data_IF_206471481326
#
_entry.id   IF_206471481326
#
_cell.length_a   1.000
_cell.length_b   1.000
_cell.length_c   1.000
_cell.angle_alpha   90.00
_cell.angle_beta   90.00
_cell.angle_gamma   90.00
#
_symmetry.space_group_name_H-M   'P 1'
#
loop_
_entity.id
_entity.type
_entity.pdbx_description
1 polymer ?
#
# COMPACT_ATOMS: atom_id res chain seq x y z
N UNK A 1 4.84 11.46 22.68
CA UNK A 1 4.81 12.47 21.84
C UNK A 1 5.40 12.53 20.58
N UNK A 2 4.20 12.50 19.59
CA UNK A 2 4.23 12.33 18.18
C UNK A 2 3.92 13.69 17.71
N UNK A 3 5.39 14.34 17.06
CA UNK A 3 5.49 14.95 16.09
C UNK A 3 4.96 15.18 15.14
N UNK A 4 3.68 15.53 14.56
CA UNK A 4 3.25 15.24 12.89
C UNK A 4 4.26 16.34 12.08
N UNK A 5 5.20 16.37 11.99
CA UNK A 5 5.76 17.11 10.63
C UNK A 5 5.14 17.45 9.26
N UNK A 6 4.78 18.60 9.22
CA UNK A 6 4.45 19.01 7.81
C UNK A 6 4.28 18.13 6.48
N UNK A 7 3.89 17.17 6.57
CA UNK A 7 3.91 16.64 5.33
C UNK A 7 2.67 16.19 5.32
N UNK A 8 1.56 16.10 4.11
CA UNK A 8 -0.07 15.85 3.98
C UNK A 8 0.44 14.29 3.66
N UNK A 9 0.20 13.65 4.29
CA UNK A 9 0.16 12.06 3.89
C UNK A 9 -1.30 12.04 3.51
N UNK A 10 -1.44 12.12 2.04
CA UNK A 10 -2.36 12.31 1.62
C UNK A 10 -3.14 10.71 1.50
N UNK A 11 -2.26 9.60 1.01
CA UNK A 11 -3.09 7.96 1.00
C UNK A 11 -2.63 7.20 2.31
N UNK A 12 -3.09 5.98 2.81
CA UNK A 12 -2.84 5.34 3.74
C UNK A 12 -3.37 3.84 3.78
N UNK A 13 -3.08 2.84 3.45
CA UNK A 13 -3.93 1.30 3.91
C UNK A 13 -3.30 0.51 5.32
N UNK A 14 -4.58 -0.29 6.09
CA UNK A 14 -4.09 -0.55 6.85
C UNK A 14 -4.43 -2.14 6.85
N UNK A 15 -3.66 -2.50 7.02
CA UNK A 15 -3.50 -4.28 7.20
C UNK A 15 -3.99 -4.39 8.98
N UNK A 16 -4.62 -5.17 8.60
CA UNK A 16 -5.71 -6.11 9.96
C UNK A 16 -4.90 -7.37 10.24
N UNK A 17 -4.33 -8.08 11.20
CA UNK A 17 -4.08 -9.42 11.36
C UNK A 17 -5.46 -10.22 11.99
N UNK A 18 -5.38 -11.92 11.54
CA UNK A 18 -6.71 -12.82 11.84
C UNK A 18 -6.40 -13.03 13.38
N UNK A 19 -5.95 -12.37 14.03
CA UNK A 19 -6.05 -12.81 15.49
C UNK A 19 -7.16 -12.83 16.74
N UNK A 20 -7.01 -13.62 17.53
CA UNK A 20 -8.67 -12.91 18.41
C UNK A 20 -8.41 -11.90 18.82
N UNK A 21 -9.87 -11.08 18.67
CA UNK A 21 -9.99 -9.85 19.50
C UNK A 21 -9.37 -9.50 20.70
N UNK A 22 -8.71 -7.57 20.83
CA UNK A 22 -8.62 -6.90 19.24
C UNK A 22 -7.78 -7.26 18.20
N UNK A 23 -7.95 -7.64 17.01
CA UNK A 23 -6.72 -7.39 16.22
C UNK A 23 -6.05 -6.41 15.99
N UNK A 24 -4.65 -7.11 15.57
CA UNK A 24 -3.94 -5.85 15.63
C UNK A 24 -3.65 -5.20 14.05
N UNK A 25 -3.03 -3.89 14.22
CA UNK A 25 -2.93 -3.24 13.14
C UNK A 25 -1.78 -2.69 13.15
N UNK A 26 -1.65 -2.55 11.48
CA UNK A 26 -0.84 -1.57 10.86
C UNK A 26 -0.81 -0.84 9.44
N UNK A 27 -0.28 0.42 9.64
CA UNK A 27 -0.81 1.81 8.89
C UNK A 27 0.26 1.60 8.04
N UNK A 28 0.43 1.82 6.74
CA UNK A 28 1.13 2.25 5.88
C UNK A 28 0.97 3.29 5.22
N UNK A 29 1.80 3.98 5.17
CA UNK A 29 1.41 6.21 5.09
C UNK A 29 2.22 6.12 3.66
N UNK A 30 1.58 6.73 2.50
CA UNK A 30 1.91 6.95 1.06
C UNK A 30 1.79 7.94 0.80
N UNK A 31 3.39 9.20 0.22
CA UNK A 31 3.03 10.44 -0.25
C UNK A 31 4.01 9.89 -1.86
N UNK A 32 3.83 8.74 -2.57
CA UNK A 32 4.73 8.21 -3.43
C UNK A 32 4.13 7.34 -4.67
N UNK A 33 4.66 7.10 -5.09
CA UNK A 33 4.31 6.38 -6.77
C UNK A 33 4.29 4.86 -6.13
N UNK A 34 3.21 3.98 -6.75
CA UNK A 34 2.92 2.73 -6.36
C UNK A 34 2.33 2.01 -7.59
N UNK A 35 2.72 0.85 -7.86
CA UNK A 35 2.10 0.17 -8.89
C UNK A 35 1.37 -1.66 -7.85
N UNK A 36 0.60 -1.68 -9.19
CA UNK A 36 -0.17 -3.32 -8.97
C UNK A 36 -0.13 -3.64 -9.63
N UNK A 37 0.65 -5.39 -9.67
CA UNK A 37 0.56 -6.40 -10.49
C UNK A 37 -0.65 -6.95 -10.35
N UNK A 38 -1.72 -7.37 -11.10
CA UNK A 38 -2.75 -8.31 -10.37
C UNK A 38 -2.63 -9.94 -10.42
N UNK A 39 -0.82 -10.57 -10.56
CA UNK A 39 -1.01 -11.70 -11.07
C UNK A 39 -1.96 -12.48 -12.17
N UNK A 40 -2.03 -13.58 -11.56
CA UNK A 40 -2.88 -14.43 -12.61
C UNK A 40 -4.15 -14.08 -13.01
N UNK A 41 -4.94 -13.19 -12.26
CA UNK A 41 -6.36 -13.03 -12.09
C UNK A 41 -6.98 -12.54 -13.42
N UNK A 42 -7.18 -12.50 -14.43
CA UNK A 42 -7.75 -12.23 -15.12
C UNK A 42 -8.50 -10.42 -15.34
N UNK A 43 -10.03 -11.28 -14.73
CA UNK A 43 -10.78 -9.88 -13.88
C UNK A 43 -10.24 -8.87 -12.87
N UNK A 44 -9.13 -9.44 -12.34
CA UNK A 44 -8.42 -7.97 -11.61
C UNK A 44 -7.42 -7.18 -12.82
N UNK A 45 -6.63 -8.29 -13.31
CA UNK A 45 -5.82 -7.58 -14.66
C UNK A 45 -7.17 -6.52 -15.37
N UNK A 46 -8.31 -6.92 -15.79
CA UNK A 46 -9.27 -5.87 -16.50
C UNK A 46 -9.48 -4.17 -15.30
N UNK A 47 -9.72 -4.51 -13.91
CA UNK A 47 -9.71 -3.60 -13.03
C UNK A 47 -8.44 -2.78 -13.04
N UNK A 48 -7.43 -3.79 -13.04
CA UNK A 48 -5.98 -2.15 -13.04
C UNK A 48 -5.66 -1.61 -14.14
N UNK A 49 -5.95 -2.32 -15.64
CA UNK A 49 -6.17 -1.73 -16.80
C UNK A 49 -7.06 -0.87 -17.35
N UNK A 50 -8.26 -1.00 -16.22
CA UNK A 50 -9.47 -0.07 -16.77
C UNK A 50 -9.75 1.12 -15.93
N UNK A 51 -8.58 2.10 -14.95
CA UNK A 51 -8.45 2.96 -14.60
C UNK A 51 -7.61 4.11 -15.11
N UNK A 52 -7.70 4.95 -14.75
CA UNK A 52 -7.09 6.23 -14.70
C UNK A 52 -6.41 6.64 -13.60
N UNK A 53 -6.43 6.38 -12.45
CA UNK A 53 -6.25 7.32 -11.29
C UNK A 53 -5.66 5.94 -10.22
N UNK A 54 -4.91 6.37 -9.68
CA UNK A 54 -4.18 4.74 -9.36
C UNK A 54 -4.70 4.77 -7.95
N UNK A 55 -5.58 5.60 -7.18
CA UNK A 55 -6.66 5.40 -5.80
C UNK A 55 -7.89 4.27 -6.00
N UNK A 56 -8.13 4.39 -6.89
CA UNK A 56 -9.57 3.76 -7.46
C UNK A 56 -8.91 2.07 -7.22
N UNK A 57 -7.54 1.57 -7.53
CA UNK A 57 -7.19 0.57 -7.49
C UNK A 57 -6.81 0.17 -5.90
N UNK A 58 -6.39 0.86 -4.75
CA UNK A 58 -6.23 0.63 -3.75
C UNK A 58 -7.27 -0.23 -3.01
N UNK A 59 -8.66 0.08 -3.44
CA UNK A 59 -10.26 -0.06 -3.27
C UNK A 59 -9.69 -1.72 -3.06
N UNK A 60 -9.50 -2.53 -4.19
CA UNK A 60 -9.46 -3.71 -5.02
C UNK A 60 -8.61 -4.60 -3.93
N UNK A 61 -7.49 -3.93 -3.34
CA UNK A 61 -6.41 -4.69 -1.90
C UNK A 61 -7.34 -5.20 -1.17
N UNK A 62 -8.65 -3.95 -0.60
CA UNK A 62 -8.92 -4.62 0.64
C UNK A 62 -9.40 -6.05 0.80
N UNK A 63 -9.77 -6.85 0.10
CA UNK A 63 -10.02 -8.34 0.21
C UNK A 63 -9.64 -8.92 0.08
N UNK A 64 -7.92 -8.62 0.21
CA UNK A 64 -6.74 -9.75 -0.14
C UNK A 64 -5.65 -9.65 0.96
N UNK A 65 -5.96 -10.88 1.74
CA UNK A 65 -4.82 -11.14 2.81
C UNK A 65 -3.19 -11.01 2.42
N UNK A 66 -2.58 -10.10 2.91
CA UNK A 66 -1.29 -10.14 2.97
C UNK A 66 -0.32 -11.57 3.19
N UNK A 67 0.15 -12.01 2.28
CA UNK A 67 0.81 -13.21 2.02
C UNK A 67 2.82 -13.24 2.86
N UNK A 68 3.05 -11.88 2.10
CA UNK A 68 4.39 -11.86 2.32
C UNK A 68 4.49 -9.92 2.37
N UNK A 69 5.96 -9.19 2.74
CA UNK A 69 6.39 -8.28 2.58
C UNK A 69 7.70 -8.19 2.66
N UNK A 70 8.54 -7.48 1.89
CA UNK A 70 9.98 -7.09 2.74
C UNK A 70 10.24 -5.44 1.73
N UNK A 71 11.37 -4.95 2.31
CA UNK A 71 11.83 -4.28 1.54
C UNK A 71 13.29 -4.18 0.51
N UNK A 72 12.98 -3.80 -0.71
CA UNK A 72 13.98 -4.31 -1.45
C UNK A 72 14.80 -3.62 -1.62
N UNK A 73 16.50 -3.81 -2.09
CA UNK A 73 17.44 -2.64 -2.09
C UNK A 73 17.49 -1.13 -2.54
N UNK A 74 16.34 -1.09 -3.22
CA UNK A 74 15.94 0.08 -3.42
C UNK A 74 15.07 1.12 -2.60
N UNK A 75 15.03 0.64 -1.59
CA UNK A 75 14.01 1.20 -0.55
C UNK A 75 12.44 1.07 -0.87
N UNK A 76 11.97 0.43 -1.44
CA UNK A 76 10.74 0.06 -2.17
C UNK A 76 10.36 -0.98 -0.84
N UNK A 77 9.02 -1.11 -0.69
CA UNK A 77 8.35 -2.11 -0.23
C UNK A 77 7.22 -2.99 -1.04
N UNK A 78 7.88 -4.20 -1.22
CA UNK A 78 6.85 -4.91 -1.68
C UNK A 78 5.96 -5.88 -1.07
N UNK A 79 4.61 -6.11 -1.31
CA UNK A 79 3.91 -6.39 -0.56
C UNK A 79 2.91 -7.75 -1.14
N UNK A 80 3.27 -8.71 -0.91
CA UNK A 80 1.85 -10.08 -2.10
C UNK A 80 0.81 -10.00 -1.15
N UNK A 81 -0.35 -10.21 -1.58
CA UNK A 81 -1.43 -10.35 -1.61
C UNK A 81 -2.26 -11.53 -2.20
N UNK A 82 -2.84 -12.00 -1.64
CA UNK A 82 -3.86 -13.32 -1.93
C UNK A 82 -2.96 -14.17 -3.07
N UNK A 83 -3.88 -14.28 -4.20
CA UNK A 83 -3.10 -15.09 -5.36
C UNK A 83 -2.39 -14.49 -5.95
N UNK A 84 -1.24 -14.01 -5.77
CA UNK A 84 0.24 -13.17 -6.58
C UNK A 84 0.01 -11.58 -7.12
N UNK A 85 -1.23 -11.45 -6.48
CA UNK A 85 -1.28 -10.08 -6.29
C UNK A 85 0.26 -9.11 -5.63
N UNK A 86 0.65 -8.44 -6.48
CA UNK A 86 1.84 -7.90 -5.97
C UNK A 86 1.76 -6.45 -6.03
N UNK A 87 1.38 -5.53 -4.61
CA UNK A 87 1.75 -3.78 -4.51
C UNK A 87 3.40 -3.52 -3.94
N UNK A 88 3.36 -2.51 -4.99
CA UNK A 88 4.92 -1.88 -4.67
C UNK A 88 4.82 -0.69 -4.37
N UNK A 89 5.54 0.08 -3.18
CA UNK A 89 5.04 1.31 -2.83
C UNK A 89 6.81 1.74 -3.51
N UNK A 90 7.00 2.43 -4.12
CA UNK A 90 8.28 3.20 -4.33
C UNK A 90 8.52 4.61 -3.50
N UNK A 91 9.81 4.79 -3.66
CA UNK A 91 10.52 5.57 -2.74
C UNK A 91 10.40 7.10 -4.29
N UNK A 92 9.70 7.21 -4.61
CA UNK A 92 9.61 8.68 -5.99
C UNK A 92 8.59 8.73 -5.53
N UNK A 93 8.85 10.60 -5.98
CA UNK A 93 7.49 11.12 -5.74
C UNK A 93 6.11 10.76 -7.36
N UNK A 94 5.27 10.49 -6.48
CA UNK A 94 4.03 10.50 -7.75
C UNK A 94 3.73 10.86 -8.86
N UNK A 95 3.80 10.46 -10.17
CA UNK A 95 3.69 11.10 -11.18
C UNK A 95 2.39 12.10 -11.75
N UNK A 96 1.68 12.15 -10.77
CA UNK A 96 0.70 12.88 -10.84
C UNK A 96 0.28 13.72 -10.18
N UNK A 97 0.85 13.93 -8.69
CA UNK A 97 0.98 14.86 -7.82
C UNK A 97 2.44 15.56 -7.54
N UNK A 98 2.81 16.85 -8.12
CA UNK A 98 4.43 17.23 -8.26
C UNK A 98 4.50 17.61 -6.96
N UNK A 99 3.23 18.11 -5.88
CA UNK A 99 3.97 17.97 -4.40
C UNK A 99 4.43 16.83 -3.54
N UNK A 100 4.24 15.73 -4.34
CA UNK A 100 4.97 14.55 -4.08
C UNK A 100 6.08 14.43 -3.47
N UNK A 101 6.36 14.07 -1.95
CA UNK A 101 8.24 13.90 -1.57
C UNK A 101 8.38 12.40 -1.87
N UNK A 102 7.47 11.72 -2.52
CA UNK A 102 7.96 10.45 -2.81
C UNK A 102 8.68 9.13 -1.58
N UNK A 103 8.15 9.60 -0.39
CA UNK A 103 7.94 8.79 0.90
C UNK A 103 6.68 7.85 1.26
N UNK A 104 7.21 6.70 1.49
CA UNK A 104 6.21 6.06 2.53
C UNK A 104 6.58 5.28 3.65
N UNK A 105 6.17 5.35 4.71
CA UNK A 105 6.23 4.95 6.38
C UNK A 105 5.21 3.98 6.64
N UNK A 106 5.75 2.86 7.65
CA UNK A 106 4.84 2.05 8.02
C UNK A 106 4.89 2.08 9.64
N UNK A 107 4.09 2.03 10.03
CA UNK A 107 3.63 1.85 11.55
C UNK A 107 3.79 0.46 11.76
N UNK A 108 4.19 0.34 13.56
CA UNK A 108 4.61 -0.32 13.88
C UNK A 108 2.81 -1.28 14.51
N UNK A 109 2.75 -2.96 14.26
CA UNK A 109 1.90 -3.35 14.49
C UNK A 109 1.47 -3.27 15.77
N UNK A 110 -0.26 -2.64 16.01
CA UNK A 110 -0.56 -2.03 17.58
C UNK A 110 -1.96 -2.73 17.84
N UNK A 111 -2.24 -3.24 18.89
CA UNK A 111 -3.73 -3.69 19.08
C UNK A 111 -4.91 -2.39 18.83
N UNK A 112 -5.87 -2.73 18.62
CA UNK A 112 -7.18 -1.87 18.35
C UNK A 112 -7.61 -1.64 19.36
#
# INVERSE_FOLDING_TARGET
MIEVGRGQVEYFVTFSDNLPTPPRQARLYMDCDFQIEPGADPELTKLVSGHNHPLAYLSILSNLTVTESHVTAAGAIVIRLGDDVVFTVINRPALDDPQSHGEWRMTQWFAS
#
